data_IF_571211250269
#
_entry.id   IF_571211250269
#
_cell.length_a   1.000
_cell.length_b   1.000
_cell.length_c   1.000
_cell.angle_alpha   90.00
_cell.angle_beta   90.00
_cell.angle_gamma   90.00
#
_symmetry.space_group_name_H-M   'P 1'
#
loop_
_entity.id
_entity.type
_entity.pdbx_description
1 polymer ?
#
# COMPACT_ATOMS: atom_id res chain seq x y z
N UNK A 1 -7.28 -0.39 -21.68
CA UNK A 1 -7.68 -0.89 -20.60
C UNK A 1 -6.37 -1.22 -19.62
N UNK A 2 -5.61 -0.93 -18.49
CA UNK A 2 -5.13 -1.68 -17.48
C UNK A 2 -6.04 -1.95 -16.36
N UNK A 3 -5.61 -3.63 -15.82
CA UNK A 3 -6.16 -3.88 -15.07
C UNK A 3 -6.15 -3.93 -13.81
N UNK A 4 -7.13 -4.44 -12.83
CA UNK A 4 -6.50 -3.95 -11.49
C UNK A 4 -5.89 -4.35 -10.77
N UNK A 5 -5.07 -5.34 -11.26
CA UNK A 5 -4.05 -6.34 -10.96
C UNK A 5 -2.48 -5.25 -11.50
N UNK A 6 -2.70 -5.19 -12.82
CA UNK A 6 -1.57 -3.86 -12.98
C UNK A 6 -1.49 -2.59 -12.30
N UNK A 7 -2.44 -2.38 -12.02
CA UNK A 7 -2.30 -0.88 -11.14
C UNK A 7 -2.33 -1.47 -9.61
N UNK A 8 -2.59 -2.45 -9.29
CA UNK A 8 -2.14 -2.69 -8.10
C UNK A 8 -0.58 -2.80 -7.75
N UNK A 9 -0.17 -3.71 -8.44
CA UNK A 9 1.17 -3.94 -8.78
C UNK A 9 1.84 -2.38 -9.38
N UNK A 10 2.09 -1.53 -10.20
CA UNK A 10 2.45 -0.60 -10.75
C UNK A 10 2.46 0.76 -9.60
N UNK A 11 1.49 0.89 -8.72
CA UNK A 11 0.84 2.12 -7.87
C UNK A 11 0.78 1.69 -7.22
N UNK A 12 -0.17 0.98 -6.45
CA UNK A 12 -0.80 0.91 -5.07
C UNK A 12 0.38 0.15 -3.77
N UNK A 13 1.05 -0.86 -4.76
CA UNK A 13 1.79 -1.85 -3.53
C UNK A 13 3.13 -0.79 -3.14
N UNK A 14 3.65 -0.36 -4.06
CA UNK A 14 4.71 0.65 -3.77
C UNK A 14 4.64 1.38 -3.13
N UNK A 15 4.01 2.85 -3.48
CA UNK A 15 2.83 3.72 -2.29
C UNK A 15 3.06 2.97 -0.96
N UNK A 16 1.97 2.08 -0.41
CA UNK A 16 2.33 1.13 0.54
C UNK A 16 3.77 0.69 1.12
N UNK A 17 4.59 0.25 0.42
CA UNK A 17 5.40 -0.26 0.64
C UNK A 17 6.65 0.95 1.24
N UNK A 18 6.14 2.63 0.46
CA UNK A 18 6.36 3.69 0.76
C UNK A 18 6.28 4.26 2.52
N UNK A 19 5.19 4.07 2.34
CA UNK A 19 4.37 4.34 3.34
C UNK A 19 4.52 3.44 4.80
N UNK A 20 4.78 2.10 4.84
CA UNK A 20 5.38 1.25 5.83
C UNK A 20 6.56 1.75 6.02
N UNK A 21 7.60 1.91 5.16
CA UNK A 21 9.09 2.12 5.46
C UNK A 21 9.04 3.55 5.99
N UNK A 22 8.66 4.80 5.47
CA UNK A 22 8.48 5.67 6.06
C UNK A 22 7.89 5.75 7.55
N UNK A 23 7.01 4.75 8.01
CA UNK A 23 6.76 4.71 9.49
C UNK A 23 7.38 3.49 10.48
N UNK A 24 8.12 2.97 9.85
CA UNK A 24 9.31 1.78 10.10
C UNK A 24 10.19 2.95 10.55
N UNK A 25 10.88 3.53 9.49
CA UNK A 25 12.00 4.37 10.22
C UNK A 25 11.44 5.70 10.92
N UNK A 26 10.28 6.10 10.84
CA UNK A 26 9.47 7.18 11.97
C UNK A 26 9.89 6.57 13.98
N UNK A 27 9.60 5.23 13.48
CA UNK A 27 9.58 4.36 14.30
C UNK A 27 11.34 3.93 15.28
N UNK A 28 12.32 4.53 14.45
CA UNK A 28 13.18 4.25 14.85
C UNK A 28 14.47 2.92 14.46
N UNK A 29 13.61 2.43 13.53
CA UNK A 29 14.19 0.98 12.82
C UNK A 29 15.04 1.82 12.12
N UNK A 30 16.34 1.34 11.84
CA UNK A 30 17.86 1.52 11.17
C UNK A 30 17.13 0.96 9.53
N UNK A 31 17.48 1.34 8.56
CA UNK A 31 17.45 1.14 6.92
C UNK A 31 17.87 -0.34 7.05
N UNK A 32 18.54 -0.93 7.71
CA UNK A 32 18.97 -2.20 7.71
C UNK A 32 18.00 -2.80 8.07
N UNK A 33 17.44 -2.90 9.46
CA UNK A 33 16.79 -3.11 10.42
C UNK A 33 14.94 -3.57 8.86
N UNK A 34 14.95 -2.37 8.47
CA UNK A 34 13.73 -2.23 7.36
C UNK A 34 13.85 -3.17 5.87
N UNK A 35 14.87 -3.00 6.02
CA UNK A 35 15.25 -3.85 4.52
C UNK A 35 15.39 -5.04 5.20
N UNK A 36 16.11 -6.11 6.09
CA UNK A 36 15.87 -7.14 6.57
C UNK A 36 14.34 -7.35 6.71
N UNK A 37 13.61 -7.06 7.21
CA UNK A 37 11.85 -6.89 7.61
C UNK A 37 10.90 -7.09 6.73
N UNK A 38 11.17 -6.44 5.76
CA UNK A 38 10.35 -6.53 4.93
C UNK A 38 11.25 -6.91 3.14
N UNK A 39 12.10 -7.54 3.12
CA UNK A 39 12.53 -8.52 2.64
C UNK A 39 13.31 -7.47 1.10
N UNK A 40 13.64 -6.03 1.38
CA UNK A 40 13.64 -5.47 0.38
C UNK A 40 15.65 -4.96 0.39
N UNK A 41 16.10 -4.60 -1.03
CA UNK A 41 17.20 -4.03 -0.26
C UNK A 41 17.68 -2.64 0.03
N UNK A 42 18.79 -2.93 0.67
CA UNK A 42 18.82 -1.70 1.23
C UNK A 42 18.97 -0.53 0.29
N UNK A 43 19.07 -0.20 -0.94
CA UNK A 43 19.05 0.83 -1.74
C UNK A 43 17.51 1.34 -2.10
N UNK A 44 16.91 0.39 -1.99
CA UNK A 44 15.24 0.77 -2.60
C UNK A 44 14.52 1.38 -0.70
N UNK A 45 15.19 0.60 0.10
CA UNK A 45 14.73 1.12 1.42
C UNK A 45 14.97 2.57 1.77
N UNK A 46 16.29 2.97 0.98
CA UNK A 46 16.99 4.58 1.04
C UNK A 46 15.87 5.34 -0.01
N UNK A 47 15.37 5.13 -1.15
CA UNK A 47 14.78 5.33 -2.44
C UNK A 47 13.16 5.57 -1.82
N UNK A 48 12.72 4.82 -1.26
CA UNK A 48 11.47 4.93 -0.70
C UNK A 48 11.28 6.14 0.53
N UNK A 49 12.54 6.44 1.69
CA UNK A 49 12.73 7.13 2.57
C UNK A 49 12.72 8.37 1.66
N UNK A 50 13.79 8.60 0.51
CA UNK A 50 14.06 10.04 -0.03
C UNK A 50 13.00 10.22 -1.22
N UNK A 51 11.57 9.50 -0.84
CA UNK A 51 10.95 9.82 -1.59
C UNK A 51 11.03 10.03 -3.55
N UNK A 52 11.79 8.76 -3.60
CA UNK A 52 12.49 8.80 -5.04
C UNK A 52 11.13 7.41 -6.05
N UNK A 53 11.01 6.86 -4.82
CA UNK A 53 9.86 5.64 -4.85
C UNK A 53 8.49 5.47 -4.44
N UNK A 54 7.80 5.08 -5.40
CA UNK A 54 6.39 4.76 -4.38
C UNK A 54 5.49 6.25 -4.19
N UNK A 55 5.93 7.19 -4.66
CA UNK A 55 5.40 8.29 -4.93
C UNK A 55 4.46 8.84 -6.17
N UNK A 56 3.95 7.68 -7.01
CA UNK A 56 3.26 8.62 -7.65
C UNK A 56 1.58 9.00 -7.63
N UNK A 57 1.19 7.86 -6.47
CA UNK A 57 -0.19 7.98 -5.36
C UNK A 57 0.32 8.54 -3.93
N UNK A 58 -0.34 9.31 -3.30
CA UNK A 58 -0.31 9.57 -1.91
C UNK A 58 -1.25 8.71 -1.30
N UNK A 59 -1.23 7.57 -0.87
CA UNK A 59 -2.31 6.72 -0.22
C UNK A 59 -2.67 7.28 1.40
N UNK A 60 -1.19 7.65 1.69
CA UNK A 60 -1.78 8.42 3.43
C UNK A 60 -2.30 10.05 3.17
N UNK A 61 -3.23 10.65 2.49
CA UNK A 61 -4.37 11.57 2.53
C UNK A 61 -5.61 10.77 2.86
N UNK A 62 -5.77 9.21 2.78
CA UNK A 62 -6.39 8.78 3.36
C UNK A 62 -7.06 8.34 4.56
N UNK A 63 -7.30 9.03 5.49
CA UNK A 63 -7.22 9.00 6.73
C UNK A 63 -7.39 7.57 7.44
N UNK A 64 -8.29 6.40 7.22
CA UNK A 64 -8.35 5.23 7.24
C UNK A 64 -7.10 4.48 6.53
N UNK A 65 -6.75 4.06 5.25
CA UNK A 65 -5.41 4.05 4.59
C UNK A 65 -4.57 4.13 5.69
N UNK A 66 -3.71 5.39 5.93
CA UNK A 66 -2.76 6.31 6.98
C UNK A 66 -2.81 5.31 8.10
N UNK A 67 -3.98 5.14 8.58
CA UNK A 67 -4.17 4.59 10.19
C UNK A 67 -4.01 2.90 9.98
N UNK A 68 -4.29 2.24 8.92
CA UNK A 68 -3.97 1.00 8.84
C UNK A 68 -2.70 0.51 8.48
N UNK A 69 -1.64 1.98 7.81
CA UNK A 69 -0.68 1.28 7.90
C UNK A 69 0.30 1.73 8.87
N UNK A 70 -0.21 2.68 9.67
CA UNK A 70 0.26 3.03 10.99
C UNK A 70 0.40 1.95 12.02
N UNK A 71 -0.72 1.13 12.35
CA UNK A 71 -0.85 -0.23 12.84
C UNK A 71 -0.23 -0.95 12.48
N UNK A 72 -0.37 -1.34 11.25
CA UNK A 72 1.17 -2.47 10.96
C UNK A 72 2.01 -2.33 11.20
N UNK A 73 2.72 -0.95 10.94
CA UNK A 73 3.88 -0.61 11.61
C UNK A 73 4.58 -0.95 13.25
N UNK A 74 3.21 -0.75 14.27
CA UNK A 74 3.40 -0.97 15.25
C UNK A 74 3.25 -2.39 15.27
N UNK A 75 2.19 -2.92 15.09
CA UNK A 75 2.56 -4.69 15.03
C UNK A 75 3.67 -5.20 14.19
N UNK A 76 5.00 -4.80 13.48
CA UNK A 76 5.89 -5.32 12.51
C UNK A 76 6.81 -4.98 14.01
N UNK A 77 6.85 -3.76 14.60
CA UNK A 77 7.92 -3.48 15.91
C UNK A 77 7.41 -4.13 17.12
N UNK A 78 6.31 -4.29 17.47
CA UNK A 78 6.20 -5.25 18.81
C UNK A 78 5.80 -6.35 18.54
N UNK A 79 5.29 -7.12 17.75
CA UNK A 79 4.88 -8.35 16.96
C UNK A 79 5.84 -9.24 16.43
N UNK A 80 6.96 -8.61 16.13
CA UNK A 80 7.93 -9.46 15.11
C UNK A 80 7.33 -10.26 14.46
N UNK A 81 6.27 -9.18 13.32
CA UNK A 81 5.66 -10.05 12.11
C UNK A 81 6.49 -11.18 11.27
N UNK A 82 6.53 -12.03 10.54
CA UNK A 82 7.06 -12.64 9.49
C UNK A 82 7.25 -11.60 8.14
N UNK A 83 7.64 -12.17 7.35
CA UNK A 83 7.34 -11.38 5.83
C UNK A 83 5.79 -12.02 4.99
N UNK A 84 5.52 -13.13 5.34
CA UNK A 84 4.53 -13.49 5.04
C UNK A 84 3.17 -12.64 5.70
N UNK A 85 3.21 -12.54 6.93
CA UNK A 85 2.25 -11.99 7.47
C UNK A 85 2.33 -10.09 7.15
N UNK A 86 3.75 -10.03 7.23
CA UNK A 86 3.53 -8.69 6.57
C UNK A 86 3.16 -8.49 5.22
N UNK A 87 3.17 -9.17 4.16
CA UNK A 87 2.83 -9.31 3.02
C UNK A 87 1.10 -9.50 2.78
N UNK A 88 1.12 -10.27 3.76
CA UNK A 88 -0.49 -10.45 3.67
C UNK A 88 -0.97 -9.67 3.64
N UNK A 89 -0.67 -8.76 4.92
CA UNK A 89 -1.45 -6.59 5.57
C UNK A 89 -1.37 -6.29 4.37
N UNK A 90 -0.39 -5.87 3.87
CA UNK A 90 -0.25 -5.17 2.87
C UNK A 90 -1.04 -5.21 1.84
N UNK A 91 -0.79 -7.01 1.09
CA UNK A 91 -2.03 -6.93 0.42
C UNK A 91 -3.52 -6.74 0.59
N UNK A 92 -4.10 -6.96 1.88
CA UNK A 92 -5.29 -6.39 2.60
C UNK A 92 -5.67 -5.12 2.34
N UNK A 93 -4.56 -4.56 2.59
CA UNK A 93 -4.92 -2.98 2.76
C UNK A 93 -4.92 -2.36 1.46
N UNK A 94 -4.12 -3.19 0.44
CA UNK A 94 -4.14 -2.66 -1.12
C UNK A 94 -5.87 -3.14 -1.70
N UNK A 95 -5.82 -4.47 -1.01
CA UNK A 95 -7.81 -4.45 -1.58
C UNK A 95 -8.64 -3.68 -1.07
N UNK A 96 -8.49 -3.14 0.39
CA UNK A 96 -9.27 -2.38 0.88
C UNK A 96 -9.30 -0.76 0.14
N UNK A 97 -7.97 -0.78 0.08
CA UNK A 97 -7.71 0.63 -0.97
C UNK A 97 -8.85 0.75 -2.23
N UNK A 98 -8.70 -0.41 -3.04
CA UNK A 98 -9.48 -0.52 -4.27
C UNK A 98 -10.67 -0.97 -4.12
N UNK A 99 -11.24 -1.35 -2.96
CA UNK A 99 -12.19 -1.80 -2.49
C UNK A 99 -12.98 -0.31 -2.49
N UNK A 100 -12.62 0.79 -1.72
CA UNK A 100 -13.05 2.07 -1.66
C UNK A 100 -13.22 3.32 -2.70
N UNK A 101 -12.73 2.38 -3.58
CA UNK A 101 -12.68 3.39 -5.37
C UNK A 101 -11.43 4.56 -4.78
N UNK A 102 -10.60 4.47 -4.08
CA UNK A 102 -9.52 5.60 -3.59
C UNK A 102 -8.25 5.70 -5.18
N UNK A 103 -8.69 4.59 -5.90
CA UNK A 103 -7.82 5.03 -7.33
C UNK A 103 -8.24 5.63 -8.12
N UNK A 104 -9.60 5.64 -8.25
CA UNK A 104 -10.20 5.23 -9.73
C UNK A 104 -10.17 6.87 -10.30
N UNK A 105 -10.09 8.10 -9.66
CA UNK A 105 -9.22 9.18 -10.26
C UNK A 105 -8.23 8.82 -11.16
N UNK A 106 -7.35 8.61 -9.83
CA UNK A 106 -6.15 8.29 -10.49
C UNK A 106 -6.12 7.39 -12.08
N UNK A 107 -6.58 6.25 -12.13
CA UNK A 107 -7.09 5.01 -12.87
C UNK A 107 -7.41 5.78 -14.33
N UNK A 108 -8.72 6.63 -14.18
CA UNK A 108 -9.41 7.20 -15.14
C UNK A 108 -8.22 8.52 -15.62
N UNK A 109 -6.97 8.74 -15.14
CA UNK A 109 -6.11 9.21 -15.73
C UNK A 109 -5.07 9.06 -16.86
N UNK A 110 -4.55 7.58 -16.16
CA UNK A 110 -3.66 6.84 -17.30
C UNK A 110 -4.60 6.24 -18.14
N UNK A 111 -6.02 5.90 -17.53
CA UNK A 111 -6.77 4.44 -19.37
C UNK A 111 -8.25 6.07 -19.00
N UNK A 112 -8.34 6.67 -20.06
CA UNK A 112 -9.27 7.53 -20.34
C UNK A 112 -10.34 6.96 -20.39
N UNK A 113 -10.61 5.41 -21.12
CA UNK A 113 -11.64 5.19 -21.06
C UNK A 113 -12.77 4.69 -19.95
N UNK A 114 -11.82 4.56 -18.57
CA UNK A 114 -12.89 4.60 -17.62
C UNK A 114 -13.31 5.51 -17.30
N UNK A 115 -14.43 5.49 -16.44
CA UNK A 115 -15.35 6.44 -16.03
C UNK A 115 -15.65 6.01 -14.20
N UNK A 116 -14.70 7.17 -13.48
CA UNK A 116 -14.78 6.56 -12.58
C UNK A 116 -16.18 6.57 -11.67
N UNK A 117 -17.15 6.89 -12.21
CA UNK A 117 -18.39 7.14 -11.75
C UNK A 117 -19.31 5.86 -11.80
N UNK A 118 -19.05 5.27 -13.38
CA UNK A 118 -19.70 3.98 -13.67
C UNK A 118 -19.16 2.95 -13.08
N UNK A 119 -17.82 3.26 -13.11
CA UNK A 119 -16.65 1.90 -12.86
C UNK A 119 -16.75 1.62 -11.48
N UNK A 120 -17.43 0.02 -11.23
CA UNK A 120 -17.51 -0.83 -10.11
C UNK A 120 -17.03 -2.01 -9.86
N UNK A 121 -16.04 -2.30 -10.98
CA UNK A 121 -14.82 -3.62 -11.14
C UNK A 121 -14.64 -3.54 -9.15
N UNK A 122 -13.44 -2.67 -8.90
CA UNK A 122 -13.08 -3.04 -7.72
C UNK A 122 -13.98 -3.26 -6.53
N UNK A 123 -15.01 -2.42 -6.10
CA UNK A 123 -16.07 -2.43 -5.03
C UNK A 123 -16.39 -3.97 -4.98
N UNK A 124 -16.98 -4.54 -6.77
CA UNK A 124 -18.00 -5.56 -6.72
C UNK A 124 -17.03 -6.88 -6.78
N UNK A 125 -15.34 -6.53 -6.45
CA UNK A 125 -14.49 -8.00 -6.92
C UNK A 125 -14.09 -7.89 -5.27
N UNK A 126 -13.68 -7.03 -4.49
CA UNK A 126 -13.23 -6.88 -3.59
C UNK A 126 -13.95 -6.40 -2.44
N UNK A 127 -15.10 -7.19 -1.78
CA UNK A 127 -15.88 -6.78 -1.15
C UNK A 127 -15.69 -6.76 0.13
N UNK A 128 -16.12 -6.11 1.08
CA UNK A 128 -15.78 -5.77 2.36
C UNK A 128 -15.28 -6.55 3.06
N UNK A 129 -16.00 -7.72 2.85
CA UNK A 129 -15.06 -8.75 4.33
C UNK A 129 -13.75 -9.32 4.77
N UNK A 130 -13.29 -8.77 3.68
CA UNK A 130 -11.27 -8.41 3.70
C UNK A 130 -10.55 -7.88 4.42
N UNK A 131 -11.15 -6.50 4.86
CA UNK A 131 -11.05 -5.38 5.89
C UNK A 131 -10.96 -5.72 7.05
N UNK A 132 -12.24 -6.89 7.41
CA UNK A 132 -11.98 -7.43 8.91
C UNK A 132 -10.60 -8.12 9.37
N UNK A 133 -9.39 -8.55 8.32
CA UNK A 133 -8.37 -8.93 8.95
C UNK A 133 -7.22 -8.28 8.72
N UNK A 134 -6.98 -6.84 8.77
CA UNK A 134 -6.83 -5.67 8.47
C UNK A 134 -6.27 -5.38 9.55
#
# INVERSE_FOLDING_TARGET
MRDVFEIAYRYVMPSLRRALTEELYKRKLSKKEIASKLLLSHSLVSRYINGERGYTIELRQFKDVNELVSRLADEVVSKDLSIYEINEKLIKIAIYVMSKKYLCNFHSRIDPDIDPIKCSICPNTFKSGIVEYV
#
